data_IF_323499549730
#
_entry.id   IF_323499549730
#
_cell.length_a   1.000
_cell.length_b   1.000
_cell.length_c   1.000
_cell.angle_alpha   90.00
_cell.angle_beta   90.00
_cell.angle_gamma   90.00
#
_symmetry.space_group_name_H-M   'P 1'
#
loop_
_entity.id
_entity.type
_entity.pdbx_description
1 polymer ?
#
# COMPACT_ATOMS: atom_id res chain seq x y z
N UNK A 1 -3.54 -28.52 -45.32
CA UNK A 1 -1.70 -29.00 -44.37
C UNK A 1 -2.26 -27.88 -43.37
N UNK A 2 -2.24 -28.27 -42.33
CA UNK A 2 -2.33 -27.23 -40.89
C UNK A 2 -1.17 -26.80 -40.56
N UNK A 3 -0.69 -25.59 -40.84
CA UNK A 3 -0.13 -24.83 -39.82
C UNK A 3 -0.31 -24.26 -38.54
N UNK A 4 0.46 -25.04 -37.58
CA UNK A 4 0.38 -24.47 -36.05
C UNK A 4 1.26 -23.20 -36.38
N UNK A 5 0.84 -22.22 -35.83
CA UNK A 5 1.51 -21.00 -35.62
C UNK A 5 2.26 -21.33 -34.35
N UNK A 6 3.78 -21.19 -34.30
CA UNK A 6 4.63 -21.08 -33.12
C UNK A 6 3.85 -20.24 -32.05
N UNK A 7 4.17 -20.82 -30.63
CA UNK A 7 4.20 -20.13 -29.67
C UNK A 7 5.37 -18.56 -29.61
N UNK A 8 4.92 -17.47 -30.28
CA UNK A 8 6.26 -16.24 -30.23
C UNK A 8 6.21 -16.10 -28.44
N UNK A 9 7.03 -16.60 -28.03
CA UNK A 9 7.52 -16.14 -26.42
C UNK A 9 8.06 -14.52 -27.13
N UNK A 10 7.69 -13.39 -26.37
CA UNK A 10 7.88 -11.98 -26.42
C UNK A 10 7.14 -11.17 -25.92
N UNK A 11 6.70 -11.30 -24.60
CA UNK A 11 6.80 -9.70 -23.68
C UNK A 11 6.43 -10.19 -22.31
N UNK A 12 7.47 -10.31 -21.85
CA UNK A 12 7.40 -11.49 -20.44
C UNK A 12 8.11 -10.04 -19.10
N UNK A 13 8.09 -8.60 -19.23
CA UNK A 13 8.45 -8.06 -18.13
C UNK A 13 7.59 -7.77 -16.95
N UNK A 14 6.58 -9.01 -17.10
CA UNK A 14 6.02 -9.11 -15.43
C UNK A 14 6.39 -10.02 -15.11
N UNK A 15 6.85 -9.39 -13.56
CA UNK A 15 7.48 -11.18 -13.34
C UNK A 15 6.21 -11.81 -12.90
N UNK A 16 6.58 -13.44 -12.15
CA UNK A 16 5.46 -13.74 -11.72
C UNK A 16 4.41 -13.56 -10.56
N UNK A 17 5.46 -12.50 -9.60
CA UNK A 17 5.01 -12.25 -8.26
C UNK A 17 3.99 -11.05 -8.77
N UNK A 18 3.59 -10.72 -9.81
CA UNK A 18 3.11 -8.97 -10.06
C UNK A 18 1.81 -9.75 -10.25
N UNK A 19 2.14 -11.52 -10.97
CA UNK A 19 0.48 -11.58 -11.66
C UNK A 19 -0.82 -11.74 -10.77
N UNK A 20 -0.59 -12.06 -9.28
CA UNK A 20 -2.23 -12.10 -8.39
C UNK A 20 -2.52 -10.81 -8.31
N UNK A 21 -1.56 -9.74 -8.28
CA UNK A 21 -1.96 -8.15 -8.46
C UNK A 21 -2.43 -7.55 -9.75
N UNK A 22 -2.86 -8.70 -10.86
CA UNK A 22 -3.00 -7.72 -12.12
C UNK A 22 -4.26 -8.64 -12.61
N UNK A 23 -4.87 -10.10 -11.85
CA UNK A 23 -5.64 -10.39 -11.80
C UNK A 23 -7.32 -9.43 -11.75
N UNK A 24 -7.54 -10.07 -12.88
CA UNK A 24 -9.31 -8.67 -13.13
C UNK A 24 -8.77 -7.12 -13.04
N UNK A 25 -7.56 -6.79 -13.54
CA UNK A 25 -7.05 -5.59 -14.44
C UNK A 25 -8.08 -5.76 -16.03
N UNK A 26 -8.40 -4.32 -16.22
CA UNK A 26 -8.89 -4.33 -18.07
C UNK A 26 -8.01 -2.69 -18.39
N UNK A 27 -7.51 -2.88 -19.29
CA UNK A 27 -7.05 -1.64 -19.85
C UNK A 27 -7.20 -2.12 -21.51
N UNK A 28 -8.76 -0.77 -21.12
CA UNK A 28 -9.16 -0.28 -22.50
C UNK A 28 -8.38 0.58 -23.46
N UNK A 29 -8.05 0.32 -24.92
CA UNK A 29 -7.44 2.12 -25.26
C UNK A 29 -8.91 2.65 -25.51
N UNK A 30 -8.96 4.13 -25.86
CA UNK A 30 -10.10 4.81 -25.62
C UNK A 30 -9.46 6.05 -26.17
N UNK A 31 -10.29 5.96 -27.61
CA UNK A 31 -9.98 7.32 -28.56
C UNK A 31 -11.31 8.69 -28.47
N UNK A 32 -11.07 9.78 -28.03
CA UNK A 32 -12.32 10.63 -28.22
C UNK A 32 -11.53 12.02 -28.69
N UNK A 33 -12.56 12.86 -28.89
CA UNK A 33 -12.49 13.93 -29.51
C UNK A 33 -10.93 14.60 -28.80
N UNK A 34 -10.83 14.45 -27.49
CA UNK A 34 -9.90 14.82 -26.46
C UNK A 34 -8.57 14.51 -26.61
N UNK A 35 -8.47 13.23 -27.18
CA UNK A 35 -7.54 12.67 -27.61
C UNK A 35 -7.45 11.19 -27.68
N UNK A 36 -6.18 10.37 -27.57
CA UNK A 36 -6.29 8.76 -26.93
C UNK A 36 -5.46 8.24 -26.08
N UNK A 37 -6.04 7.66 -25.30
CA UNK A 37 -4.81 7.30 -24.31
C UNK A 37 -5.86 5.64 -23.57
N UNK A 38 -4.51 4.85 -22.81
CA UNK A 38 -5.51 4.20 -22.31
C UNK A 38 -6.03 3.84 -21.13
N UNK A 39 -7.21 3.57 -20.94
CA UNK A 39 -8.27 3.55 -19.39
C UNK A 39 -7.75 2.27 -18.60
N UNK A 40 -7.22 2.27 -17.34
CA UNK A 40 -6.88 0.62 -17.01
C UNK A 40 -7.90 1.10 -15.72
N UNK A 41 -9.00 -0.14 -15.85
CA UNK A 41 -9.73 -0.56 -14.50
C UNK A 41 -9.49 -1.31 -13.84
N UNK A 42 -8.82 -0.74 -12.63
CA UNK A 42 -8.23 -2.14 -11.32
C UNK A 42 -9.33 -2.26 -10.76
N UNK A 43 -9.39 -4.01 -10.22
CA UNK A 43 -10.40 -3.92 -9.40
C UNK A 43 -9.89 -3.20 -8.08
N UNK A 44 -11.05 -3.19 -6.95
CA UNK A 44 -10.26 -3.04 -5.59
C UNK A 44 -9.90 -4.00 -4.93
N UNK A 45 -8.25 -3.43 -4.89
CA UNK A 45 -7.21 -4.25 -4.19
C UNK A 45 -7.89 -5.01 -2.73
N UNK A 46 -8.13 -6.00 -2.61
CA UNK A 46 -7.51 -6.81 -1.20
C UNK A 46 -6.50 -7.25 -1.56
N UNK A 47 -5.54 -6.24 -0.21
CA UNK A 47 -4.40 -6.74 -0.25
C UNK A 47 -4.35 -7.64 0.54
N UNK A 48 -3.38 -9.21 0.69
CA UNK A 48 -3.76 -10.01 1.98
C UNK A 48 -3.95 -9.12 3.04
N UNK A 49 -4.48 -8.40 3.39
CA UNK A 49 -5.12 -7.64 4.96
C UNK A 49 -5.50 -8.62 5.79
N UNK A 50 -4.58 -8.36 6.97
CA UNK A 50 -4.61 -9.77 8.33
C UNK A 50 -5.86 -9.87 8.41
N UNK A 51 -6.32 -11.45 8.66
CA UNK A 51 -7.33 -11.63 8.70
C UNK A 51 -7.75 -12.00 10.28
N UNK A 52 -8.65 -11.33 10.33
CA UNK A 52 -9.38 -11.56 12.19
C UNK A 52 -9.76 -10.40 12.54
N UNK A 53 -10.28 -10.57 14.19
CA UNK A 53 -11.00 -9.39 14.85
C UNK A 53 -10.28 -8.17 15.09
N UNK A 54 -8.70 -8.33 15.42
CA UNK A 54 -8.09 -7.28 15.14
C UNK A 54 -7.74 -6.94 13.94
N UNK A 55 -7.26 -7.48 13.11
CA UNK A 55 -6.90 -6.63 12.20
C UNK A 55 -8.47 -5.56 11.98
N UNK A 56 -9.66 -6.18 11.32
CA UNK A 56 -11.02 -5.53 11.39
C UNK A 56 -10.89 -4.37 12.13
N UNK A 57 -10.90 -4.49 13.53
CA UNK A 57 -10.47 -3.10 14.24
C UNK A 57 -9.95 -2.04 13.54
N UNK A 58 -8.03 -2.74 13.57
CA UNK A 58 -7.32 -1.84 12.98
C UNK A 58 -7.55 -0.91 11.56
N UNK A 59 -7.86 -1.75 10.81
CA UNK A 59 -8.75 -1.18 9.69
C UNK A 59 -9.80 0.08 9.88
N UNK A 60 -10.97 -0.55 10.61
CA UNK A 60 -12.25 0.67 10.75
C UNK A 60 -11.33 1.49 11.38
N UNK A 61 -10.39 1.88 12.12
CA UNK A 61 -9.83 2.57 12.60
C UNK A 61 -8.87 3.84 11.44
N UNK A 62 -8.48 2.97 11.20
CA UNK A 62 -7.31 3.33 9.66
C UNK A 62 -8.47 4.11 8.87
N UNK A 63 -9.51 3.77 8.28
CA UNK A 63 -10.35 4.27 7.64
C UNK A 63 -10.92 5.19 8.18
N UNK A 64 -11.62 5.51 9.15
CA UNK A 64 -12.75 6.70 10.24
C UNK A 64 -11.85 7.62 11.09
N UNK A 65 -10.43 7.38 11.00
CA UNK A 65 -9.38 8.32 11.99
C UNK A 65 -8.19 8.83 11.48
N UNK A 66 -7.64 7.83 11.16
CA UNK A 66 -6.38 7.89 10.69
C UNK A 66 -6.20 8.37 8.96
N UNK A 67 -6.90 7.70 8.49
CA UNK A 67 -6.50 7.89 6.86
C UNK A 67 -7.77 9.33 6.46
N UNK A 68 -8.35 9.56 6.95
CA UNK A 68 -9.19 10.79 7.11
C UNK A 68 -7.64 12.46 7.40
N UNK A 69 -7.25 12.26 8.89
CA UNK A 69 -6.41 13.43 8.91
C UNK A 69 -5.05 13.39 8.17
N UNK A 70 -4.68 11.90 7.72
CA UNK A 70 -3.49 11.59 6.86
C UNK A 70 -3.89 12.03 5.48
N UNK A 71 -4.86 12.15 4.93
CA UNK A 71 -5.36 12.33 3.59
C UNK A 71 -4.80 14.18 3.34
N UNK A 72 -5.58 14.78 5.00
CA UNK A 72 -5.37 16.22 4.34
C UNK A 72 -3.65 16.90 4.24
N UNK A 73 -2.88 15.80 4.97
CA UNK A 73 -1.28 16.22 4.48
C UNK A 73 -1.10 15.41 2.98
N UNK A 74 -1.73 14.89 2.24
CA UNK A 74 -1.60 14.09 1.17
C UNK A 74 -1.06 12.74 1.22
N UNK A 75 -1.37 12.18 2.69
CA UNK A 75 -0.37 10.49 2.96
C UNK A 75 -2.10 10.00 2.96
N UNK A 76 -1.21 8.80 4.09
CA UNK A 76 -2.04 7.50 3.82
C UNK A 76 -1.97 6.47 4.72
N UNK A 77 -2.26 5.29 5.42
CA UNK A 77 -1.67 4.44 6.29
C UNK A 77 -2.52 3.33 5.76
N UNK A 78 -1.70 1.75 5.59
CA UNK A 78 -2.60 1.12 5.32
C UNK A 78 -1.71 -0.30 5.98
N UNK A 79 -3.13 -1.24 6.53
CA UNK A 79 -2.71 -2.36 7.17
C UNK A 79 -1.97 -3.27 6.37
N UNK A 80 -1.20 -4.02 6.71
CA UNK A 80 -0.13 -5.34 6.06
C UNK A 80 -0.60 -6.55 6.83
N UNK A 81 -0.25 -6.41 7.38
CA UNK A 81 -0.08 -8.19 8.59
C UNK A 81 -0.09 -7.79 10.07
N UNK A 82 -0.83 -8.58 10.94
CA UNK A 82 -1.08 -7.98 12.49
C UNK A 82 -0.75 -9.83 12.79
N UNK A 83 0.52 -9.31 13.43
CA UNK A 83 1.11 -10.70 14.28
C UNK A 83 1.76 -10.67 15.59
N UNK A 84 1.75 -11.33 16.52
CA UNK A 84 1.88 -11.82 18.15
C UNK A 84 1.80 -10.35 18.66
N UNK A 85 0.59 -9.88 18.56
CA UNK A 85 0.44 -8.10 19.03
C UNK A 85 1.22 -6.94 18.40
N UNK A 86 1.77 -7.17 17.25
CA UNK A 86 2.61 -6.23 16.45
C UNK A 86 1.77 -6.28 15.14
N UNK A 87 1.44 -5.02 15.08
CA UNK A 87 0.71 -4.25 13.95
C UNK A 87 1.79 -3.39 12.66
N UNK A 88 1.64 -4.03 11.44
CA UNK A 88 2.60 -4.18 10.60
C UNK A 88 1.97 -2.97 9.84
N UNK A 89 2.36 -1.84 9.57
CA UNK A 89 1.47 -0.66 8.52
C UNK A 89 2.76 -0.35 7.44
N UNK A 90 2.05 -0.03 6.23
CA UNK A 90 2.52 0.94 5.24
C UNK A 90 1.90 2.06 5.37
N UNK A 91 2.61 3.26 5.63
CA UNK A 91 2.85 4.56 5.31
C UNK A 91 2.87 5.04 4.34
N UNK A 92 2.09 5.86 3.04
CA UNK A 92 2.25 6.77 2.18
C UNK A 92 1.89 7.63 2.14
N UNK A 93 2.67 8.44 1.22
CA UNK A 93 2.23 10.25 0.65
C UNK A 93 3.39 11.04 1.48
N UNK A 94 2.72 12.19 1.58
CA UNK A 94 2.96 13.81 1.22
C UNK A 94 4.04 13.75 2.85
N UNK A 95 4.74 12.85 3.45
CA UNK A 95 5.56 13.12 4.03
C UNK A 95 6.59 12.19 3.87
N UNK A 96 7.04 11.51 3.13
CA UNK A 96 8.20 10.84 2.83
C UNK A 96 9.48 11.22 2.60
N UNK A 97 9.81 12.88 3.11
CA UNK A 97 10.58 13.41 2.46
C UNK A 97 12.26 14.26 3.75
N UNK A 98 10.93 14.02 5.13
CA UNK A 98 11.83 14.55 6.15
C UNK A 98 11.69 13.90 7.52
N UNK A 99 12.81 12.97 7.87
CA UNK A 99 12.77 12.00 8.93
C UNK A 99 12.12 12.57 9.98
N UNK A 100 12.44 14.03 10.36
CA UNK A 100 11.16 14.04 11.87
C UNK A 100 10.19 14.01 11.74
N UNK A 101 9.57 14.41 10.42
CA UNK A 101 8.30 13.95 10.48
C UNK A 101 7.25 12.95 10.08
N UNK A 102 8.74 11.29 9.99
CA UNK A 102 7.99 10.36 9.57
C UNK A 102 7.87 10.05 11.02
N UNK A 103 8.53 10.09 12.16
CA UNK A 103 8.69 10.11 13.07
C UNK A 103 7.60 10.17 14.26
N UNK A 104 6.98 11.60 14.04
CA UNK A 104 6.13 11.90 14.89
C UNK A 104 4.99 11.60 13.95
N UNK A 105 4.64 10.86 12.61
CA UNK A 105 3.73 10.68 11.92
C UNK A 105 3.42 8.75 12.81
N UNK A 106 4.33 7.90 12.50
CA UNK A 106 4.40 7.26 13.29
C UNK A 106 3.95 6.67 14.35
N UNK A 107 4.92 7.71 15.33
CA UNK A 107 3.89 7.58 16.87
C UNK A 107 3.07 8.26 16.92
N UNK A 108 2.18 9.27 16.09
CA UNK A 108 0.41 9.20 16.33
C UNK A 108 -0.33 8.24 15.91
N UNK A 109 0.46 7.75 15.12
CA UNK A 109 -0.58 6.51 14.34
C UNK A 109 -0.52 5.48 15.64
N UNK A 110 0.73 5.23 16.17
CA UNK A 110 0.50 4.09 16.85
C UNK A 110 0.12 4.19 18.42
N UNK A 111 0.36 5.68 18.51
CA UNK A 111 -0.37 6.55 19.94
C UNK A 111 -2.31 6.33 19.62
N UNK A 112 -2.68 6.19 18.70
CA UNK A 112 -3.90 6.29 18.44
C UNK A 112 -4.70 4.86 18.02
N UNK A 113 -3.81 3.71 17.04
CA UNK A 113 -3.68 2.36 18.05
C UNK A 113 -3.84 1.91 19.00
N UNK A 114 -2.94 1.91 19.59
CA UNK A 114 -2.57 1.57 21.34
C UNK A 114 -3.91 2.00 21.87
N UNK A 115 -4.37 3.04 22.13
CA UNK A 115 -5.78 3.81 22.46
C UNK A 115 -6.87 3.21 22.13
N UNK A 116 -7.11 2.88 21.23
CA UNK A 116 -8.54 2.05 20.72
C UNK A 116 -8.23 0.91 20.66
N UNK A 117 -6.85 -0.23 20.46
CA UNK A 117 -6.85 -1.54 20.40
C UNK A 117 -5.20 -1.55 21.36
N UNK A 118 -5.94 -2.14 22.82
CA UNK A 118 -4.59 -2.21 23.68
C UNK A 118 -3.99 -3.73 23.60
N UNK A 119 -4.88 -4.77 22.99
CA UNK A 119 -3.79 -5.84 22.03
C UNK A 119 -2.62 -5.46 21.39
N UNK A 120 -2.50 -4.44 20.64
CA UNK A 120 -1.43 -3.81 20.29
C UNK A 120 -0.24 -3.65 21.22
N UNK A 121 0.68 -4.42 20.85
CA UNK A 121 1.90 -3.80 21.63
C UNK A 121 2.76 -2.63 20.83
N UNK A 122 3.08 -2.93 19.35
CA UNK A 122 3.83 -2.42 19.03
C UNK A 122 3.06 -1.76 17.32
N UNK A 123 3.71 -0.81 16.47
CA UNK A 123 3.28 -0.40 15.48
C UNK A 123 4.25 -0.14 14.33
N UNK A 124 4.79 -1.20 13.59
CA UNK A 124 5.93 -1.35 12.55
C UNK A 124 5.77 -1.06 11.17
N UNK A 125 6.52 0.42 10.62
CA UNK A 125 6.02 0.59 9.35
C UNK A 125 7.31 -0.49 8.50
N UNK A 126 6.29 -0.90 7.13
CA UNK A 126 7.30 -1.67 6.19
C UNK A 126 7.69 -0.84 5.33
N UNK A 127 7.68 0.47 5.34
CA UNK A 127 8.08 0.96 4.45
C UNK A 127 9.51 1.14 4.14
N UNK A 128 10.21 1.53 2.93
CA UNK A 128 11.64 1.62 2.56
C UNK A 128 11.40 3.40 2.16
N UNK A 129 11.54 3.80 3.81
CA UNK A 129 11.86 4.86 3.94
C UNK A 129 13.52 5.88 3.71
N UNK A 130 14.40 4.56 3.64
CA UNK A 130 15.51 5.33 3.55
C UNK A 130 16.12 5.65 1.67
N UNK A 131 15.10 5.36 0.45
CA UNK A 131 15.58 6.10 -0.68
C UNK A 131 16.11 7.12 -0.72
N UNK A 132 15.99 8.06 0.49
CA UNK A 132 16.74 9.22 0.18
C UNK A 132 17.72 10.12 1.51
N UNK A 133 18.09 9.44 1.96
CA UNK A 133 19.62 9.29 2.82
C UNK A 133 18.73 9.70 4.05
N UNK A 134 18.74 8.47 4.89
CA UNK A 134 18.61 8.34 6.26
C UNK A 134 19.37 9.20 7.05
N UNK A 135 19.12 10.69 7.91
CA UNK A 135 19.93 11.77 8.43
C UNK A 135 20.65 11.06 9.54
N UNK A 136 19.43 10.50 10.18
CA UNK A 136 19.83 9.41 11.74
C UNK A 136 21.16 9.10 11.98
N UNK A 137 21.84 8.55 10.59
CA UNK A 137 22.57 7.80 10.85
C UNK A 137 23.59 8.03 10.21
N UNK A 138 24.17 9.47 10.45
CA UNK A 138 25.67 9.73 9.98
C UNK A 138 26.87 9.79 11.63
N UNK A 139 27.68 8.78 10.89
CA UNK A 139 28.89 8.28 11.99
C UNK A 139 29.82 9.80 11.30
#
# INVERSE_FOLDING_TARGET
MTRLIPAMASMSTLTPQALPFLEGTTVDYVENLMGSGFKVDAPPRKLPTAEGPIAERIQQLLDEQINPSLASHGGGATLMDVKDGIAFIEIGGGCQGCAMSQMTLKNGIETLIKENIPEITEVLDVTDHAERRNPYYQA
#
